data_IF_891601853524
#
_entry.id   IF_891601853524
#
_cell.length_a   1.000
_cell.length_b   1.000
_cell.length_c   1.000
_cell.angle_alpha   90.00
_cell.angle_beta   90.00
_cell.angle_gamma   90.00
#
_symmetry.space_group_name_H-M   'P 1'
#
loop_
_entity.id
_entity.type
_entity.pdbx_description
1 polymer ?
#
# COMPACT_ATOMS: atom_id res chain seq x y z
N UNK A 1 -42.72 -35.89 -20.99
CA UNK A 1 -42.27 -34.89 -21.22
C UNK A 1 -40.40 -35.06 -20.80
N UNK A 2 -39.62 -35.29 -21.27
CA UNK A 2 -38.10 -35.95 -20.70
C UNK A 2 -37.36 -34.28 -21.05
N UNK A 3 -37.14 -33.47 -20.02
CA UNK A 3 -36.09 -32.23 -19.64
C UNK A 3 -34.56 -32.93 -20.49
N UNK A 4 -33.52 -32.73 -21.56
CA UNK A 4 -32.51 -32.74 -21.68
C UNK A 4 -31.90 -31.89 -20.50
N UNK A 5 -31.43 -32.20 -20.00
CA UNK A 5 -29.65 -31.41 -19.32
C UNK A 5 -29.07 -31.02 -20.73
N UNK A 6 -29.18 -29.75 -20.88
CA UNK A 6 -27.77 -28.83 -21.61
C UNK A 6 -26.73 -28.90 -20.83
N UNK A 7 -25.76 -29.52 -21.50
CA UNK A 7 -24.01 -29.45 -21.08
C UNK A 7 -24.02 -27.87 -20.92
N UNK A 8 -22.80 -28.34 -19.87
CA UNK A 8 -22.22 -26.91 -19.33
C UNK A 8 -21.01 -26.67 -20.34
N UNK A 9 -21.57 -25.11 -20.58
CA UNK A 9 -20.94 -24.94 -21.76
C UNK A 9 -19.38 -24.31 -21.11
N UNK A 10 -18.38 -24.48 -21.79
CA UNK A 10 -17.06 -24.22 -20.96
C UNK A 10 -17.06 -22.50 -21.56
N UNK A 11 -16.40 -21.73 -20.93
CA UNK A 11 -15.95 -20.58 -21.19
C UNK A 11 -14.78 -20.27 -22.24
N UNK A 12 -15.32 -20.46 -23.89
CA UNK A 12 -14.29 -20.69 -24.57
C UNK A 12 -13.90 -19.24 -25.04
N UNK A 13 -12.33 -18.87 -24.34
CA UNK A 13 -11.29 -18.01 -24.30
C UNK A 13 -11.14 -17.67 -25.61
N UNK A 14 -11.73 -16.34 -26.46
CA UNK A 14 -11.35 -15.71 -27.51
C UNK A 14 -9.62 -16.04 -28.03
N UNK A 15 -9.75 -16.26 -29.22
CA UNK A 15 -8.18 -16.47 -29.96
C UNK A 15 -7.07 -14.99 -29.79
N UNK A 16 -7.50 -14.43 -28.49
CA UNK A 16 -6.52 -12.68 -28.80
C UNK A 16 -5.64 -13.42 -27.31
N UNK A 17 -5.58 -14.39 -26.59
CA UNK A 17 -4.79 -14.91 -26.19
C UNK A 17 -3.20 -14.90 -26.94
N UNK A 18 -2.81 -13.88 -27.67
CA UNK A 18 -1.18 -13.65 -28.15
C UNK A 18 -0.59 -13.87 -27.07
N UNK A 19 0.39 -14.52 -27.57
CA UNK A 19 1.75 -15.17 -26.65
C UNK A 19 2.39 -13.28 -26.24
N UNK A 20 1.67 -13.17 -24.75
CA UNK A 20 3.03 -13.00 -23.92
C UNK A 20 4.11 -13.56 -23.19
N UNK A 21 5.75 -13.70 -23.73
CA UNK A 21 6.74 -14.41 -23.70
C UNK A 21 7.15 -14.30 -22.38
N UNK A 22 6.05 -13.82 -21.68
CA UNK A 22 6.77 -13.18 -20.15
C UNK A 22 5.39 -13.26 -19.06
N UNK A 23 4.58 -13.85 -19.43
CA UNK A 23 3.46 -14.24 -18.70
C UNK A 23 3.47 -15.88 -18.08
N UNK A 24 3.76 -16.11 -16.62
CA UNK A 24 3.43 -17.57 -16.33
C UNK A 24 1.77 -17.95 -16.40
N UNK A 25 1.91 -19.25 -17.07
CA UNK A 25 0.18 -19.68 -16.96
C UNK A 25 -0.29 -20.11 -15.89
N UNK A 26 -1.33 -19.53 -15.32
CA UNK A 26 -1.67 -19.30 -14.13
C UNK A 26 -3.02 -20.49 -14.39
N UNK A 27 -3.01 -21.75 -14.03
CA UNK A 27 -3.47 -23.14 -14.66
C UNK A 27 -5.16 -22.81 -13.86
N UNK A 28 -5.86 -23.93 -14.09
CA UNK A 28 -7.51 -23.48 -13.74
C UNK A 28 -7.87 -23.78 -12.00
N UNK A 29 -6.45 -24.56 -11.98
CA UNK A 29 -6.43 -25.29 -10.07
C UNK A 29 -5.66 -23.70 -9.29
N UNK A 30 -4.91 -23.28 -9.85
CA UNK A 30 -4.44 -21.89 -9.30
C UNK A 30 -5.50 -20.73 -9.00
N UNK A 31 -6.41 -20.63 -10.33
CA UNK A 31 -7.64 -19.43 -10.13
C UNK A 31 -8.48 -20.27 -8.81
N UNK A 32 -8.65 -21.57 -9.35
CA UNK A 32 -9.32 -22.34 -7.93
C UNK A 32 -9.25 -21.53 -6.75
N UNK A 33 -8.27 -21.79 -6.50
CA UNK A 33 -7.17 -21.59 -5.29
C UNK A 33 -6.94 -20.18 -4.45
N UNK A 34 -7.17 -19.18 -5.68
CA UNK A 34 -6.66 -17.92 -5.59
C UNK A 34 -8.50 -17.43 -5.31
N UNK A 35 -9.49 -18.03 -5.89
CA UNK A 35 -10.66 -17.61 -5.49
C UNK A 35 -11.50 -17.95 -4.18
N UNK A 36 -10.62 -19.19 -3.93
CA UNK A 36 -11.00 -19.82 -2.58
C UNK A 36 -10.24 -19.11 -1.42
N UNK A 37 -9.10 -18.63 -1.71
CA UNK A 37 -8.23 -18.54 -0.40
C UNK A 37 -8.97 -17.48 0.65
N UNK A 38 -9.66 -16.66 0.25
CA UNK A 38 -10.70 -16.15 1.57
C UNK A 38 -11.84 -16.84 1.84
N UNK A 39 -12.37 -17.79 1.36
CA UNK A 39 -12.78 -18.95 2.20
C UNK A 39 -12.48 -19.82 3.39
N UNK A 40 -10.87 -19.97 3.13
CA UNK A 40 -9.72 -20.40 4.56
C UNK A 40 -9.62 -19.53 5.95
N UNK A 41 -9.74 -18.63 5.56
CA UNK A 41 -9.59 -17.41 6.43
C UNK A 41 -10.21 -17.03 7.41
N UNK A 42 -10.36 -17.23 8.63
CA UNK A 42 -10.58 -16.90 9.61
C UNK A 42 -11.31 -15.39 9.99
N UNK A 43 -10.30 -14.55 9.66
CA UNK A 43 -10.96 -13.01 9.57
C UNK A 43 -11.81 -12.85 8.27
N UNK A 44 -12.48 -13.77 7.33
CA UNK A 44 -13.36 -13.56 6.36
C UNK A 44 -14.75 -13.45 6.78
N UNK A 45 -15.30 -12.74 7.53
CA UNK A 45 -16.97 -12.75 7.60
C UNK A 45 -17.55 -12.46 6.33
N UNK A 46 -18.55 -13.15 5.68
CA UNK A 46 -19.03 -13.38 4.71
C UNK A 46 -21.09 -12.40 5.11
N UNK A 47 -20.39 -11.04 4.42
CA UNK A 47 -21.83 -10.50 4.81
C UNK A 47 -22.94 -10.25 4.03
N UNK A 48 -24.20 -10.69 3.98
CA UNK A 48 -25.59 -10.18 3.53
C UNK A 48 -25.51 -8.55 3.14
N UNK A 49 -26.43 -8.61 2.05
CA UNK A 49 -26.67 -7.09 1.78
C UNK A 49 -27.20 -6.27 2.66
N UNK A 50 -27.87 -6.96 3.07
CA UNK A 50 -28.75 -6.49 4.78
C UNK A 50 -27.71 -6.17 5.85
N UNK A 51 -26.77 -6.88 5.82
CA UNK A 51 -25.54 -6.43 6.83
C UNK A 51 -24.38 -5.18 6.30
N UNK A 52 -24.44 -5.43 4.84
CA UNK A 52 -23.80 -4.21 4.40
C UNK A 52 -24.32 -3.03 3.82
N UNK A 53 -25.50 -2.98 4.03
CA UNK A 53 -26.25 -1.52 3.65
C UNK A 53 -25.91 -1.08 5.23
N UNK A 54 -26.30 -1.51 6.55
CA UNK A 54 -26.44 -0.49 7.63
C UNK A 54 -24.41 0.26 7.88
N UNK A 55 -23.78 -0.69 7.65
CA UNK A 55 -22.27 -0.22 7.92
C UNK A 55 -21.80 0.43 6.91
N UNK A 56 -22.44 0.76 5.88
CA UNK A 56 -21.84 1.59 4.67
C UNK A 56 -22.45 3.17 5.23
N UNK A 57 -24.35 2.96 5.49
CA UNK A 57 -25.05 4.05 5.46
C UNK A 57 -24.62 4.34 6.95
N UNK A 58 -24.55 3.94 7.86
CA UNK A 58 -23.81 4.61 9.74
C UNK A 58 -22.31 5.41 9.28
N UNK A 59 -22.20 5.95 9.16
CA UNK A 59 -21.24 7.03 9.38
C UNK A 59 -20.77 6.76 10.51
N UNK A 60 -19.76 6.16 10.83
CA UNK A 60 -18.35 6.12 12.06
C UNK A 60 -19.20 5.83 13.79
N UNK A 61 -19.54 5.40 13.81
CA UNK A 61 -19.92 4.93 15.66
C UNK A 61 -20.36 3.33 15.54
N UNK A 62 -19.41 2.10 14.87
CA UNK A 62 -19.22 0.92 15.76
C UNK A 62 -17.57 1.00 16.04
N UNK A 63 -16.82 1.35 16.93
CA UNK A 63 -16.02 0.57 18.12
C UNK A 63 -16.58 -0.58 18.13
N UNK A 64 -16.28 -1.77 17.03
CA UNK A 64 -16.10 -3.28 17.26
C UNK A 64 -14.63 -3.62 16.45
N UNK A 65 -14.36 -4.39 17.46
CA UNK A 65 -12.97 -4.86 17.37
C UNK A 65 -12.61 -4.93 16.07
N UNK A 66 -12.07 -4.51 15.32
CA UNK A 66 -10.71 -5.19 14.41
C UNK A 66 -10.18 -6.35 15.18
N UNK A 67 -10.22 -7.54 15.24
CA UNK A 67 -9.52 -8.27 15.55
C UNK A 67 -8.24 -8.23 15.53
N UNK A 68 -7.18 -8.01 16.33
CA UNK A 68 -5.71 -8.02 16.25
C UNK A 68 -5.56 -8.84 14.87
N UNK A 69 -4.57 -8.29 13.73
CA UNK A 69 -4.60 -8.90 12.89
C UNK A 69 -3.44 -9.91 13.09
N UNK A 70 -3.58 -11.58 13.39
CA UNK A 70 -2.72 -12.38 14.15
C UNK A 70 -1.41 -11.63 13.68
N UNK A 71 -0.37 -11.39 14.70
CA UNK A 71 0.55 -11.36 14.10
C UNK A 71 1.27 -12.32 13.09
N UNK A 72 2.11 -12.40 11.77
CA UNK A 72 2.16 -12.98 11.01
C UNK A 72 4.02 -13.60 11.95
N UNK A 73 3.45 -14.65 11.91
CA UNK A 73 5.00 -15.43 12.52
C UNK A 73 5.52 -15.74 11.34
N UNK A 74 5.96 -14.58 10.42
CA UNK A 74 6.63 -14.89 9.63
C UNK A 74 8.26 -14.25 9.82
N UNK A 75 9.82 -14.68 10.61
CA UNK A 75 10.73 -14.54 10.91
C UNK A 75 10.94 -13.75 9.88
N UNK A 76 11.02 -12.23 9.80
CA UNK A 76 11.75 -11.11 9.69
C UNK A 76 11.40 -9.84 10.20
N UNK A 77 11.39 -9.86 11.71
CA UNK A 77 11.22 -9.24 12.57
C UNK A 77 12.45 -7.97 12.11
N UNK A 78 12.02 -7.04 11.31
CA UNK A 78 12.44 -5.63 11.22
C UNK A 78 11.86 -5.22 12.25
N UNK A 79 12.56 -4.94 13.63
CA UNK A 79 12.66 -3.92 14.75
C UNK A 79 12.06 -2.60 14.04
N UNK A 80 11.03 -2.13 14.22
CA UNK A 80 10.64 -1.28 13.55
C UNK A 80 11.11 -0.03 14.77
N UNK A 81 11.99 -0.02 14.55
CA UNK A 81 12.86 1.44 15.15
C UNK A 81 12.23 2.47 15.08
N UNK A 82 11.46 3.14 16.34
CA UNK A 82 11.01 4.60 16.30
C UNK A 82 11.71 4.97 15.67
N UNK A 83 12.27 5.76 14.64
CA UNK A 83 13.20 6.78 14.24
C UNK A 83 12.12 8.54 14.14
N UNK A 84 13.33 9.60 15.27
CA UNK A 84 12.41 10.60 15.26
C UNK A 84 12.67 11.33 13.75
N UNK A 85 11.49 12.60 13.62
CA UNK A 85 11.18 13.07 12.32
C UNK A 85 13.02 13.86 12.00
N UNK A 86 13.65 14.26 13.10
CA UNK A 86 14.83 14.92 13.34
C UNK A 86 15.89 14.14 12.89
N UNK A 87 15.65 12.85 12.97
CA UNK A 87 16.55 11.60 12.88
C UNK A 87 16.37 11.20 10.89
N UNK A 88 15.49 11.09 10.87
CA UNK A 88 14.60 10.65 9.32
C UNK A 88 14.90 11.41 8.77
N UNK A 89 15.06 13.12 8.57
CA UNK A 89 15.46 13.92 7.97
C UNK A 89 17.03 14.20 7.77
N UNK A 90 17.63 13.80 8.77
CA UNK A 90 19.35 13.82 8.50
C UNK A 90 19.79 12.54 7.91
N UNK A 91 18.97 11.40 7.79
CA UNK A 91 19.18 9.99 6.99
C UNK A 91 18.97 10.32 5.49
N UNK A 92 17.70 11.07 5.14
CA UNK A 92 17.31 11.52 4.24
C UNK A 92 18.33 12.49 3.81
N UNK A 93 18.70 13.30 4.15
CA UNK A 93 19.83 14.18 3.45
C UNK A 93 21.03 13.65 3.26
N UNK A 94 21.61 12.73 4.20
CA UNK A 94 22.73 11.98 4.51
C UNK A 94 22.66 10.65 2.93
N UNK A 95 21.42 10.21 2.58
CA UNK A 95 21.05 9.75 1.31
C UNK A 95 20.93 10.20 0.10
N UNK A 96 20.74 11.69 0.23
CA UNK A 96 20.44 12.34 -1.23
C UNK A 96 21.56 13.29 -1.54
N UNK A 97 22.69 12.97 -0.91
CA UNK A 97 23.64 13.76 -1.49
C UNK A 97 25.01 13.06 -1.32
N UNK A 98 24.27 10.78 -0.81
CA UNK A 98 24.94 9.81 -1.69
C UNK A 98 24.90 9.76 -2.95
N UNK A 99 23.36 9.58 -3.40
CA UNK A 99 22.91 9.15 -4.43
C UNK A 99 23.39 10.33 -5.41
N UNK A 100 23.38 11.97 -5.21
CA UNK A 100 23.96 13.10 -6.07
C UNK A 100 25.18 12.82 -6.82
N UNK A 101 26.14 11.91 -5.64
CA UNK A 101 27.75 11.91 -5.89
C UNK A 101 28.09 10.42 -6.38
N UNK A 102 27.24 9.49 -6.44
CA UNK A 102 27.28 8.87 -7.27
C UNK A 102 27.68 8.72 -8.90
N UNK A 103 28.76 8.02 -9.01
CA UNK A 103 29.00 8.09 -10.61
C UNK A 103 28.34 7.93 -11.84
N UNK A 104 27.43 6.74 -11.29
CA UNK A 104 26.80 6.94 -12.48
C UNK A 104 25.32 7.44 -12.89
N UNK A 105 24.81 8.21 -11.50
CA UNK A 105 23.99 9.94 -11.61
C UNK A 105 24.25 10.15 -13.28
N UNK A 106 23.14 10.10 -13.21
CA UNK A 106 22.87 11.17 -15.15
C UNK A 106 22.76 12.50 -14.42
N UNK A 107 23.15 13.50 -15.25
CA UNK A 107 23.18 14.99 -14.96
C UNK A 107 21.69 15.22 -14.78
N UNK A 108 20.37 14.80 -14.95
CA UNK A 108 18.94 14.85 -14.96
C UNK A 108 19.04 14.11 -13.31
N UNK A 109 19.28 12.98 -13.39
CA UNK A 109 19.01 12.86 -11.85
C UNK A 109 19.73 13.63 -10.80
N UNK A 110 20.62 14.35 -10.84
CA UNK A 110 21.57 14.80 -9.65
C UNK A 110 20.69 16.55 -10.00
N UNK A 111 20.16 17.10 -11.46
CA UNK A 111 19.03 18.31 -10.92
C UNK A 111 17.67 17.51 -10.21
N UNK A 112 17.54 16.72 -10.15
CA UNK A 112 16.18 16.00 -9.46
C UNK A 112 16.57 16.03 -8.06
N UNK A 113 17.68 15.05 -7.86
CA UNK A 113 17.90 15.07 -6.32
C UNK A 113 18.06 16.27 -5.58
N UNK A 114 18.91 17.48 -6.43
CA UNK A 114 19.39 19.16 -5.53
C UNK A 114 17.69 19.83 -5.71
N UNK A 115 16.47 19.47 -6.24
CA UNK A 115 15.81 19.92 -6.46
C UNK A 115 15.05 19.66 -4.96
N UNK A 116 14.94 18.28 -5.22
CA UNK A 116 14.70 17.62 -3.57
C UNK A 116 14.91 17.70 -2.15
N UNK A 117 16.20 17.87 -2.23
CA UNK A 117 16.74 18.84 -1.30
C UNK A 117 16.45 20.15 -0.87
N UNK A 118 16.77 20.89 -1.85
CA UNK A 118 15.55 22.55 -1.86
C UNK A 118 14.47 22.70 -1.67
N UNK A 119 13.43 21.71 -1.76
CA UNK A 119 12.31 21.67 -1.30
C UNK A 119 12.22 21.26 0.11
N UNK A 120 12.87 20.22 0.42
CA UNK A 120 12.73 19.72 2.11
C UNK A 120 13.44 20.61 2.86
N UNK A 121 14.82 21.24 2.07
CA UNK A 121 15.17 22.66 3.05
C UNK A 121 14.30 24.01 3.17
N UNK A 122 13.47 24.67 2.12
CA UNK A 122 12.82 24.97 2.14
C UNK A 122 11.55 25.05 3.22
N UNK A 123 10.71 23.83 3.15
CA UNK A 123 9.34 23.16 4.40
C UNK A 123 10.34 23.37 5.81
N UNK A 124 11.40 22.70 5.82
CA UNK A 124 11.98 22.80 7.44
C UNK A 124 12.03 24.12 8.14
N UNK A 125 12.65 25.36 6.76
CA UNK A 125 12.45 26.35 7.36
C UNK A 125 11.49 27.14 7.49
N UNK A 126 10.67 26.84 6.88
CA UNK A 126 9.05 27.80 6.94
C UNK A 126 8.44 26.72 8.10
N UNK A 127 8.21 25.41 8.13
CA UNK A 127 7.96 25.08 9.66
C UNK A 127 8.52 26.04 10.94
N UNK A 128 9.54 25.96 10.88
CA UNK A 128 10.78 26.66 11.71
C UNK A 128 10.57 27.83 12.09
N UNK A 129 10.21 28.65 11.07
CA UNK A 129 9.67 30.26 11.23
C UNK A 129 8.17 30.10 11.92
N UNK A 130 6.93 29.25 11.70
CA UNK A 130 5.83 29.39 11.87
C UNK A 130 6.55 28.99 13.23
N UNK A 131 6.97 28.14 14.08
CA UNK A 131 6.89 27.50 15.01
C UNK A 131 7.27 29.17 16.47
N UNK A 132 8.83 29.55 15.65
CA UNK A 132 9.06 30.45 16.10
C UNK A 132 7.51 31.67 16.70
N UNK A 133 7.20 32.15 15.29
CA UNK A 133 6.08 33.11 15.27
C UNK A 133 5.21 32.58 16.67
N UNK A 134 4.72 31.04 16.72
CA UNK A 134 3.39 31.17 17.31
C UNK A 134 3.90 30.90 18.89
N UNK A 135 5.34 30.47 19.29
CA UNK A 135 5.81 30.75 20.67
C UNK A 135 6.11 31.58 21.04
N UNK A 136 6.24 32.93 20.38
CA UNK A 136 6.25 34.02 20.65
C UNK A 136 4.72 34.83 21.50
N UNK A 137 3.83 34.34 20.86
CA UNK A 137 2.79 34.82 20.70
C UNK A 137 2.09 33.64 22.51
N UNK A 138 2.30 32.55 22.32
CA UNK A 138 1.72 31.57 23.75
C UNK A 138 2.53 31.94 24.75
N UNK A 139 3.56 33.11 24.81
CA UNK A 139 4.12 33.45 26.53
C UNK A 139 3.61 34.39 26.44
N UNK A 140 2.52 34.65 26.18
CA UNK A 140 1.92 36.21 26.74
C UNK A 140 -0.08 35.52 27.88
#
# INVERSE_FOLDING_TARGET
MKRKSSGLDQPTLSPATLQLDCSENVDEEAVGQWINEDSTLECCEDLSDDDIVPRVTCGSEETRNFEECPKNDEENLVTHQKLSHGDALVHNEALLNYLEQEDESTPAEKMILRNLSSIICRRVNDKQKQTSIISFFSKQ
#
